data_IF_524636736652
#
_entry.id   IF_524636736652
#
_cell.length_a   1.000
_cell.length_b   1.000
_cell.length_c   1.000
_cell.angle_alpha   90.00
_cell.angle_beta   90.00
_cell.angle_gamma   90.00
#
_symmetry.space_group_name_H-M   'P 1'
#
loop_
_entity.id
_entity.type
_entity.pdbx_description
1 polymer ?
#
# COMPACT_ATOMS: atom_id res chain seq x y z
N UNK A 1 31.20 -15.25 9.53
CA UNK A 1 31.08 -14.43 8.75
C UNK A 1 29.52 -14.10 9.42
N UNK A 2 29.01 -12.87 9.01
CA UNK A 2 27.66 -12.53 9.49
C UNK A 2 27.05 -12.14 7.72
N UNK A 3 26.37 -13.15 7.31
CA UNK A 3 25.24 -12.58 6.19
C UNK A 3 24.34 -11.51 6.88
N UNK A 4 24.20 -10.60 6.68
CA UNK A 4 22.86 -9.71 6.57
C UNK A 4 22.30 -9.84 5.59
N UNK A 5 20.89 -10.67 5.27
CA UNK A 5 20.27 -10.88 4.34
C UNK A 5 19.33 -9.00 4.07
N UNK A 6 19.78 -8.77 3.44
CA UNK A 6 19.21 -6.87 2.86
C UNK A 6 17.64 -7.21 2.55
N UNK A 7 16.80 -6.95 2.89
CA UNK A 7 15.57 -7.32 2.57
C UNK A 7 15.16 -6.05 1.23
N UNK A 8 15.53 -6.15 0.25
CA UNK A 8 15.31 -5.44 -0.94
C UNK A 8 13.51 -5.59 -1.90
N UNK A 9 13.09 -4.21 -1.10
CA UNK A 9 11.58 -3.71 -1.49
C UNK A 9 11.66 -3.61 -2.90
N UNK A 10 10.62 -3.64 -3.34
CA UNK A 10 10.45 -3.15 -4.75
C UNK A 10 9.85 -1.92 -4.97
N UNK A 11 9.66 -1.02 -5.26
CA UNK A 11 8.36 0.52 -5.08
C UNK A 11 8.61 0.66 -7.34
N UNK A 12 7.41 0.27 -7.73
CA UNK A 12 6.59 0.45 -8.86
C UNK A 12 6.12 1.77 -9.03
N UNK A 13 6.39 2.74 -10.24
CA UNK A 13 5.25 4.15 -10.08
C UNK A 13 5.41 3.83 -11.89
N UNK A 14 4.36 3.42 -12.02
CA UNK A 14 3.94 3.04 -13.47
C UNK A 14 5.09 2.39 -14.08
N UNK A 15 5.72 2.47 -14.67
CA UNK A 15 7.01 1.84 -15.59
C UNK A 15 8.19 1.79 -15.08
N UNK A 16 8.94 2.57 -14.19
CA UNK A 16 9.56 2.89 -13.20
C UNK A 16 9.87 2.03 -12.20
N UNK A 17 11.11 1.45 -11.53
CA UNK A 17 11.01 0.67 -10.80
C UNK A 17 12.45 1.31 -9.77
N UNK A 18 12.06 1.65 -8.24
CA UNK A 18 12.72 2.27 -7.02
C UNK A 18 13.21 1.11 -6.39
N UNK A 19 14.49 0.98 -5.97
CA UNK A 19 14.65 -0.37 -4.64
C UNK A 19 15.10 0.29 -3.37
N UNK A 20 14.07 -0.08 -2.35
CA UNK A 20 13.80 0.43 -1.21
C UNK A 20 14.50 -0.58 -0.25
N UNK A 21 15.34 -0.03 0.43
CA UNK A 21 15.78 -0.93 1.58
C UNK A 21 15.35 -0.85 2.49
N UNK A 22 14.47 -0.04 3.15
CA UNK A 22 14.10 0.17 4.39
C UNK A 22 12.76 -0.99 4.29
N UNK A 23 12.40 -1.01 6.04
CA UNK A 23 10.96 -2.00 5.82
C UNK A 23 10.30 -0.93 6.89
N UNK A 24 8.83 -1.60 6.53
CA UNK A 24 7.71 -0.58 7.14
C UNK A 24 7.68 0.63 6.91
N UNK A 25 8.06 1.29 5.76
CA UNK A 25 7.48 2.44 5.16
C UNK A 25 6.53 2.91 4.44
N UNK A 26 6.30 3.99 4.50
CA UNK A 26 5.15 5.06 4.59
C UNK A 26 5.71 5.39 2.65
N UNK A 27 4.76 5.08 2.03
CA UNK A 27 4.34 5.57 0.54
C UNK A 27 2.86 6.65 0.33
N UNK A 28 3.19 7.34 0.25
CA UNK A 28 2.25 8.64 0.46
C UNK A 28 2.46 9.65 -1.07
N UNK A 29 1.01 9.53 -1.35
CA UNK A 29 0.72 10.42 -3.14
C UNK A 29 0.55 11.59 -2.83
N UNK A 30 0.68 12.47 -3.22
CA UNK A 30 0.12 13.96 -3.29
C UNK A 30 0.20 14.67 -4.02
N UNK A 31 -1.20 14.22 -5.14
CA UNK A 31 -0.94 14.83 -6.48
C UNK A 31 -0.22 14.49 -7.50
N UNK A 32 0.95 14.62 -7.88
CA UNK A 32 1.68 14.28 -9.08
C UNK A 32 2.74 13.30 -8.32
N UNK A 33 3.35 13.87 -6.76
CA UNK A 33 4.37 13.67 -6.51
C UNK A 33 4.41 12.48 -5.32
N UNK A 34 5.54 11.82 -5.43
CA UNK A 34 5.39 9.71 -4.72
C UNK A 34 6.25 10.21 -3.86
N UNK A 35 5.94 9.96 -2.42
CA UNK A 35 6.95 10.35 -1.13
C UNK A 35 6.96 8.79 -0.69
N UNK A 36 7.91 8.50 -0.37
CA UNK A 36 8.28 7.29 0.32
C UNK A 36 9.68 7.78 1.90
N UNK A 37 8.54 7.79 2.94
CA UNK A 37 9.24 8.16 4.29
C UNK A 37 9.50 9.33 4.25
N UNK A 38 9.07 10.52 3.87
CA UNK A 38 8.60 11.75 3.36
C UNK A 38 9.73 12.42 2.96
N UNK A 39 10.16 11.53 1.64
CA UNK A 39 10.99 12.01 0.86
C UNK A 39 10.57 11.49 -0.31
N UNK A 40 10.71 12.59 -1.72
CA UNK A 40 10.37 12.54 -2.86
C UNK A 40 10.79 11.55 -3.80
N UNK A 41 10.19 10.43 -3.96
CA UNK A 41 10.84 9.92 -4.75
C UNK A 41 10.52 9.99 -6.45
N UNK A 42 9.70 10.99 -6.55
CA UNK A 42 9.22 10.54 -8.07
C UNK A 42 7.67 11.48 -8.25
N UNK A 43 7.83 12.53 -9.21
CA UNK A 43 7.21 13.55 -9.86
C UNK A 43 6.69 12.79 -11.06
N UNK A 44 5.54 13.19 -11.30
CA UNK A 44 4.94 12.13 -12.62
C UNK A 44 3.88 13.67 -13.54
N UNK A 45 3.66 13.49 -14.76
CA UNK A 45 2.98 14.09 -15.34
C UNK A 45 1.45 13.89 -15.16
N UNK A 46 1.30 12.84 -14.99
CA UNK A 46 -0.15 12.60 -14.66
C UNK A 46 -0.65 12.07 -13.16
N UNK A 47 -2.24 12.89 -13.35
CA UNK A 47 -3.05 12.94 -11.84
C UNK A 47 -3.19 11.25 -11.34
N UNK A 48 -3.58 10.56 -12.43
CA UNK A 48 -3.50 9.29 -11.86
C UNK A 48 -2.39 8.14 -12.12
N UNK A 49 -1.59 7.70 -10.94
CA UNK A 49 -0.58 6.83 -11.52
C UNK A 49 -0.34 5.48 -10.18
N UNK A 50 -0.41 4.80 -11.26
CA UNK A 50 -0.95 3.27 -10.73
C UNK A 50 0.95 3.01 -9.84
N UNK A 51 0.69 2.66 -8.75
CA UNK A 51 1.56 2.63 -7.86
C UNK A 51 1.90 1.21 -7.48
N UNK A 52 2.96 0.36 -7.55
CA UNK A 52 2.74 -1.47 -6.81
C UNK A 52 4.16 -1.41 -6.20
N UNK A 53 4.29 -2.15 -4.61
CA UNK A 53 4.88 -2.44 -3.93
C UNK A 53 5.52 -3.89 -3.83
N UNK A 54 6.51 -3.95 -3.34
CA UNK A 54 6.51 -5.44 -2.92
C UNK A 54 7.23 -5.47 -1.90
N UNK A 55 6.57 -5.55 -0.60
CA UNK A 55 6.82 -5.74 0.49
C UNK A 55 5.94 -5.53 1.59
N UNK A 56 6.86 -5.09 2.79
CA UNK A 56 5.33 -4.62 4.26
C UNK A 56 5.54 -2.84 4.27
N UNK A 57 4.02 -2.35 4.06
CA UNK A 57 4.05 -1.11 4.03
C UNK A 57 3.51 -0.53 5.36
N UNK A 58 3.71 0.36 6.15
CA UNK A 58 3.06 0.73 7.49
C UNK A 58 1.66 1.58 7.16
N UNK A 59 1.89 2.26 6.28
CA UNK A 59 1.15 3.17 6.06
C UNK A 59 0.80 3.56 4.99
N UNK A 60 -0.27 3.66 4.01
CA UNK A 60 -0.35 4.05 2.51
C UNK A 60 -1.20 4.58 2.08
N UNK A 61 -1.05 5.95 1.47
CA UNK A 61 -1.72 6.97 1.22
C UNK A 61 -1.33 7.20 -0.22
N UNK A 62 -2.53 6.87 -1.32
CA UNK A 62 -2.46 6.78 -2.77
C UNK A 62 -3.56 6.58 -3.43
N UNK A 63 -3.54 7.02 -4.63
CA UNK A 63 -4.86 7.01 -5.28
C UNK A 63 -5.02 5.51 -5.72
N UNK A 64 -3.98 4.92 -6.85
CA UNK A 64 -4.32 3.64 -7.25
C UNK A 64 -2.89 2.58 -6.50
N UNK A 65 -2.99 1.59 -6.19
CA UNK A 65 -1.89 0.51 -5.63
C UNK A 65 -2.40 -0.70 -5.58
N UNK A 66 -1.32 -1.15 -5.96
CA UNK A 66 -0.99 -2.56 -5.45
C UNK A 66 0.08 -3.03 -4.44
N UNK A 67 -0.31 -3.71 -3.33
CA UNK A 67 0.63 -3.80 -2.40
C UNK A 67 1.06 -5.72 -2.51
N UNK A 68 2.35 -6.17 -2.91
CA UNK A 68 1.81 -7.24 -2.71
C UNK A 68 3.50 -7.86 -1.31
N UNK A 69 2.27 -7.91 -0.17
CA UNK A 69 2.37 -7.99 1.13
C UNK A 69 1.94 -7.12 2.04
N UNK A 70 2.30 -7.13 3.54
CA UNK A 70 1.01 -6.70 4.19
C UNK A 70 1.04 -5.52 4.44
N UNK A 71 -0.30 -4.59 4.83
CA UNK A 71 -0.24 -3.36 5.00
C UNK A 71 -0.94 -3.21 6.51
N UNK A 72 -0.45 -1.90 7.09
CA UNK A 72 -1.41 -1.98 7.86
C UNK A 72 -2.28 -0.46 8.21
N UNK A 73 -1.81 0.52 7.48
CA UNK A 73 -2.70 1.54 7.62
C UNK A 73 -3.06 1.72 5.63
N UNK A 74 -4.38 1.67 5.32
CA UNK A 74 -4.90 1.81 3.61
C UNK A 74 -5.42 3.01 4.10
N UNK A 75 -4.92 4.26 2.62
CA UNK A 75 -5.64 5.12 2.70
C UNK A 75 -5.88 5.14 1.23
N UNK A 76 -7.15 5.30 0.42
CA UNK A 76 -6.77 5.17 -1.38
C UNK A 76 -7.89 5.28 -1.74
N UNK A 77 -7.57 5.75 -3.28
CA UNK A 77 -8.71 5.08 -3.93
C UNK A 77 -9.18 4.12 -4.84
N UNK A 78 -8.40 3.30 -5.01
CA UNK A 78 -8.65 2.12 -5.53
C UNK A 78 -7.45 1.16 -5.03
N UNK A 79 -7.61 0.50 -4.33
CA UNK A 79 -6.05 -0.33 -3.33
C UNK A 79 -6.25 -1.81 -3.50
N UNK A 80 -5.31 -2.64 -3.51
CA UNK A 80 -5.51 -3.97 -3.45
C UNK A 80 -3.75 -4.55 -2.96
N UNK A 81 -4.39 -5.37 -1.97
CA UNK A 81 -3.21 -6.23 -0.83
C UNK A 81 -3.75 -7.44 -0.94
N UNK A 82 -2.17 -8.16 -1.53
CA UNK A 82 -2.52 -9.30 -1.79
C UNK A 82 -2.18 -9.98 -0.19
N UNK A 83 -1.35 -9.53 0.49
CA UNK A 83 -1.39 -10.08 1.99
C UNK A 83 -2.55 -9.72 3.24
N UNK A 84 -2.22 -9.52 4.26
CA UNK A 84 -3.18 -8.75 5.64
C UNK A 84 -2.89 -7.11 5.83
N UNK A 85 -4.00 -7.05 6.79
CA UNK A 85 -4.19 -5.52 6.77
C UNK A 85 -4.36 -5.44 7.95
N UNK A 86 -3.40 -5.16 8.96
CA UNK A 86 -3.78 -5.05 10.47
C UNK A 86 -4.35 -3.69 11.02
N UNK A 87 -4.63 -3.55 10.38
CA UNK A 87 -4.93 -2.17 10.80
C UNK A 87 -6.60 -1.33 10.07
N UNK A 88 -6.77 -0.25 9.86
CA UNK A 88 -7.49 0.33 9.24
C UNK A 88 -7.69 1.04 7.70
N UNK A 89 -8.54 0.61 7.27
CA UNK A 89 -8.62 0.75 6.18
C UNK A 89 -10.11 1.99 4.99
N UNK A 90 -9.39 2.97 4.47
CA UNK A 90 -10.48 4.00 3.91
C UNK A 90 -10.27 3.97 2.58
N UNK A 91 -10.98 3.87 1.66
CA UNK A 91 -10.72 3.61 0.03
C UNK A 91 -12.07 3.49 -0.45
N UNK A 92 -11.95 4.33 -1.73
CA UNK A 92 -13.39 3.58 -2.26
C UNK A 92 -13.60 1.73 -3.12
N UNK A 93 -12.07 1.85 -3.28
CA UNK A 93 -12.47 -0.14 -3.66
C UNK A 93 -11.81 -0.46 -3.10
N UNK A 94 -11.65 -1.46 -2.70
CA UNK A 94 -10.40 -2.65 -1.63
C UNK A 94 -10.67 -3.75 -2.14
N UNK A 95 -9.28 -4.57 -2.27
CA UNK A 95 -9.02 -5.84 -2.45
C UNK A 95 -8.81 -6.63 -1.73
N UNK A 96 -8.19 -7.25 -0.84
CA UNK A 96 -7.58 -7.71 0.23
C UNK A 96 -7.93 -9.34 0.23
N UNK A 97 -6.25 -9.99 -0.26
CA UNK A 97 -6.51 -11.52 -0.35
C UNK A 97 -5.75 -11.89 0.83
N UNK A 98 -5.88 -11.54 2.24
CA UNK A 98 -5.40 -12.21 3.33
C UNK A 98 -6.61 -11.76 4.50
N UNK A 99 -6.35 -11.68 5.38
CA UNK A 99 -7.57 -10.94 7.18
C UNK A 99 -7.39 -9.57 6.95
N UNK A 100 -8.25 -8.43 7.69
CA UNK A 100 -8.50 -7.73 8.04
C UNK A 100 -8.69 -7.19 9.37
N UNK A 101 -7.73 -7.06 10.53
CA UNK A 101 -8.00 -6.41 11.71
C UNK A 101 -8.85 -5.33 12.06
N UNK A 102 -8.12 -4.67 11.47
CA UNK A 102 -9.33 -2.92 11.46
C UNK A 102 -10.74 -2.76 11.11
N UNK A 103 -10.94 -1.61 11.22
CA UNK A 103 -12.45 -1.06 10.70
C UNK A 103 -12.32 -1.42 8.87
N UNK A 104 -12.96 -0.90 8.14
CA UNK A 104 -13.48 -0.68 6.58
C UNK A 104 -14.23 0.28 6.36
N UNK A 105 -13.81 1.44 5.57
CA UNK A 105 -14.94 2.20 5.51
C UNK A 105 -14.71 2.38 3.44
N UNK A 106 -15.24 1.63 3.25
CA UNK A 106 -15.06 2.07 1.99
C UNK A 106 -16.78 1.26 0.99
N UNK A 107 -16.74 2.20 -0.60
CA UNK A 107 -17.87 1.88 -1.35
C UNK A 107 -17.70 0.44 -1.83
N UNK A 108 -16.95 -0.35 -2.30
CA UNK A 108 -16.67 -1.78 -2.47
C UNK A 108 -15.49 -1.93 -1.85
N UNK A 109 -16.18 -3.72 -1.60
CA UNK A 109 -14.68 -4.02 -0.69
C UNK A 109 -15.01 -5.64 -0.89
N UNK A 110 -13.88 -5.88 -0.98
CA UNK A 110 -13.46 -7.86 -1.20
C UNK A 110 -12.33 -8.50 -0.27
N UNK A 111 -12.73 -9.07 0.23
CA UNK A 111 -11.47 -9.78 1.52
C UNK A 111 -11.90 -11.20 1.06
N UNK A 112 -10.95 -12.39 0.75
CA UNK A 112 -10.45 -13.82 0.30
C UNK A 112 -10.24 -14.16 2.10
N UNK A 113 -10.23 -13.35 2.79
CA UNK A 113 -9.68 -13.73 4.34
C UNK A 113 -10.71 -13.97 5.49
N UNK A 114 -10.57 -13.68 6.47
CA UNK A 114 -11.14 -12.85 7.85
C UNK A 114 -11.06 -11.47 7.93
N UNK A 115 -12.15 -10.84 8.76
CA UNK A 115 -12.57 -9.66 8.85
C UNK A 115 -12.79 -9.42 10.15
N UNK A 116 -12.59 -8.71 11.04
CA UNK A 116 -12.73 -8.63 12.43
C UNK A 116 -13.19 -7.26 12.83
N UNK A 117 -12.68 -6.48 12.17
CA UNK A 117 -13.51 -4.98 12.27
C UNK A 117 -14.85 -4.67 12.04
N UNK A 118 -15.32 -3.49 11.95
CA UNK A 118 -16.54 -3.12 11.65
C UNK A 118 -16.20 -2.94 10.23
N UNK A 119 -17.48 -3.07 9.11
CA UNK A 119 -17.24 -2.55 7.51
C UNK A 119 -17.95 -1.52 7.55
N UNK A 120 -18.09 -0.32 6.96
CA UNK A 120 -18.80 0.34 6.74
C UNK A 120 -18.68 0.78 4.82
N UNK A 121 -20.04 0.31 4.43
CA UNK A 121 -19.81 0.23 2.86
C UNK A 121 -21.04 1.13 2.70
#
# INVERSE_FOLDING_TARGET
MNWIKRIMNKLFIDNESYDIEEDNITISQIKRKIYVNGKLISETNKDSVHISFTGNVKELNCNTCDIDGDAFAVHGNSVKVKGNVGGSIEANSIEVGGNVQGDIDANSVKIKGRHTGSINV
#
